data_IF_573355430179
#
_entry.id   IF_573355430179
#
_cell.length_a   1.000
_cell.length_b   1.000
_cell.length_c   1.000
_cell.angle_alpha   90.00
_cell.angle_beta   90.00
_cell.angle_gamma   90.00
#
_symmetry.space_group_name_H-M   'P 1'
#
loop_
_entity.id
_entity.type
_entity.pdbx_description
1 polymer ?
#
# COMPACT_ATOMS: atom_id res chain seq x y z
N UNK A 1 0.01 16.05 7.85
CA UNK A 1 0.84 15.41 6.53
C UNK A 1 0.01 16.59 6.02
N UNK A 2 1.50 17.49 5.08
CA UNK A 2 0.29 18.46 4.19
C UNK A 2 0.82 17.74 2.51
N UNK A 3 0.71 16.94 2.25
CA UNK A 3 0.13 16.28 1.23
C UNK A 3 -1.05 16.90 0.76
N UNK A 4 -1.06 17.86 -0.54
CA UNK A 4 -1.98 18.18 -1.42
C UNK A 4 -2.50 17.20 -2.35
N UNK A 5 -4.01 16.96 -2.23
CA UNK A 5 -4.64 16.08 -3.59
C UNK A 5 -4.49 16.67 -4.63
N UNK A 6 -4.34 15.73 -5.87
CA UNK A 6 -3.16 16.04 -7.39
C UNK A 6 -1.97 16.34 -7.06
N UNK A 7 -1.14 16.40 -6.32
CA UNK A 7 -0.08 16.84 -6.18
C UNK A 7 0.62 15.42 -6.51
N UNK A 8 2.23 15.71 -7.15
CA UNK A 8 2.94 14.48 -7.81
C UNK A 8 3.98 13.92 -6.39
N UNK A 9 4.26 13.49 -5.36
CA UNK A 9 5.13 13.11 -4.54
C UNK A 9 6.02 12.03 -4.25
N UNK A 10 7.53 11.93 -3.91
CA UNK A 10 8.58 10.79 -3.79
C UNK A 10 8.08 9.98 -3.07
N UNK A 11 7.45 9.14 -3.05
CA UNK A 11 7.16 7.74 -1.93
C UNK A 11 8.09 6.49 -1.84
N UNK A 12 8.53 5.73 -0.42
CA UNK A 12 9.28 4.75 -0.62
C UNK A 12 7.81 4.08 0.58
N UNK A 13 8.40 2.88 0.52
CA UNK A 13 8.09 1.73 1.52
C UNK A 13 6.89 0.81 0.77
N UNK A 14 6.27 -0.05 1.67
CA UNK A 14 5.17 -0.95 0.84
C UNK A 14 4.00 -0.10 0.17
N UNK A 15 3.98 -1.07 -0.57
CA UNK A 15 3.00 -0.79 -1.69
C UNK A 15 2.30 -2.07 -2.13
N UNK A 16 1.05 -2.08 -2.88
CA UNK A 16 -0.13 -3.30 -3.73
C UNK A 16 -0.62 -2.43 -4.71
N UNK A 17 -1.55 -3.47 -5.16
CA UNK A 17 -2.51 -2.85 -6.41
C UNK A 17 -2.99 -2.47 -5.82
N UNK A 18 -4.01 -1.74 -6.66
CA UNK A 18 -5.28 -0.63 -6.71
C UNK A 18 -6.22 -1.55 -6.17
N UNK A 19 -6.61 -3.12 -6.62
CA UNK A 19 -7.98 -4.03 -6.32
C UNK A 19 -7.94 -4.25 -4.62
N UNK A 20 -6.71 -4.28 -4.06
CA UNK A 20 -6.75 -4.53 -2.57
C UNK A 20 -7.28 -3.38 -1.48
N UNK A 21 -7.38 -2.14 -2.42
CA UNK A 21 -7.08 -1.26 -1.70
C UNK A 21 -8.98 -0.76 -2.28
N UNK A 22 -8.91 0.13 -3.30
CA UNK A 22 -10.13 0.63 -3.88
C UNK A 22 -10.90 1.22 -2.80
N UNK A 23 -12.28 1.67 -3.18
CA UNK A 23 -13.16 2.91 -2.62
C UNK A 23 -13.87 1.79 -1.51
N UNK A 24 -13.07 1.16 -0.57
CA UNK A 24 -13.67 0.37 0.05
C UNK A 24 -13.83 0.89 1.71
N UNK A 25 -14.84 0.71 2.55
CA UNK A 25 -14.79 0.87 4.01
C UNK A 25 -13.18 0.83 4.79
N UNK A 26 -13.07 1.75 5.67
CA UNK A 26 -11.46 2.15 5.99
C UNK A 26 -11.39 0.50 6.48
N UNK A 27 -12.21 0.07 7.43
CA UNK A 27 -11.97 -1.60 7.96
C UNK A 27 -11.63 -2.42 6.86
N UNK A 28 -12.14 -2.51 6.14
CA UNK A 28 -11.77 -3.70 5.38
C UNK A 28 -10.67 -3.62 4.67
N UNK A 29 -9.91 -1.74 4.19
CA UNK A 29 -8.65 -1.93 3.71
C UNK A 29 -7.73 -2.08 4.59
N UNK A 30 -7.63 -1.85 5.73
CA UNK A 30 -6.90 -2.55 7.47
C UNK A 30 -6.57 -3.50 7.57
N UNK A 31 -8.17 -4.60 7.29
CA UNK A 31 -7.97 -5.99 7.23
C UNK A 31 -7.39 -6.30 6.13
N UNK A 32 -7.46 -5.60 4.80
CA UNK A 32 -6.55 -6.27 3.94
C UNK A 32 -4.73 -5.92 3.22
N UNK A 33 -4.59 -4.96 4.07
CA UNK A 33 -3.63 -4.30 4.08
C UNK A 33 -2.95 -4.62 5.06
N UNK A 34 -2.92 -5.17 6.93
CA UNK A 34 -2.63 -5.90 8.31
C UNK A 34 -2.12 -4.32 8.26
N UNK A 35 -3.33 -3.45 8.92
CA UNK A 35 -3.22 -2.31 9.36
C UNK A 35 -4.00 -2.67 10.92
N UNK A 36 -3.52 -2.42 11.73
CA UNK A 36 -4.17 -1.98 13.05
C UNK A 36 -6.13 -1.64 13.06
N UNK A 37 -6.86 -2.02 13.41
CA UNK A 37 -8.47 -1.88 13.55
C UNK A 37 -8.05 -0.41 13.59
N UNK A 38 -8.93 0.39 12.93
CA UNK A 38 -9.13 2.22 13.27
C UNK A 38 -7.53 2.69 13.11
N UNK A 39 -6.62 2.06 12.66
CA UNK A 39 -5.39 2.71 11.74
C UNK A 39 -6.00 4.16 10.59
N UNK A 40 -7.23 3.54 10.16
CA UNK A 40 -7.50 5.12 8.81
C UNK A 40 -8.48 5.69 9.44
N UNK A 41 -8.96 5.56 10.92
CA UNK A 41 -9.84 6.52 11.58
C UNK A 41 -9.79 7.92 11.22
N UNK A 42 -9.27 8.30 11.39
CA UNK A 42 -8.45 10.00 11.42
C UNK A 42 -8.10 10.31 10.02
N UNK A 43 -8.62 9.56 8.99
CA UNK A 43 -8.11 9.69 7.46
C UNK A 43 -6.88 9.07 7.14
N UNK A 44 -7.20 9.30 5.25
CA UNK A 44 -5.75 8.30 5.00
C UNK A 44 -5.99 8.86 3.58
N UNK A 45 -4.58 8.79 2.59
CA UNK A 45 -3.92 9.14 1.45
C UNK A 45 -4.06 7.81 0.82
N UNK A 46 -4.94 8.14 -0.11
CA UNK A 46 -4.61 7.13 -1.40
C UNK A 46 -3.75 7.52 -2.50
N UNK A 47 -2.53 6.79 -2.78
CA UNK A 47 -1.21 7.01 -4.29
C UNK A 47 -1.47 6.62 -4.77
N UNK A 48 -1.20 7.13 -6.38
CA UNK A 48 -1.05 5.67 -7.16
C UNK A 48 0.11 6.17 -7.91
N UNK A 49 1.20 4.90 -8.60
CA UNK A 49 2.16 4.89 -8.89
C UNK A 49 2.11 5.62 -10.61
N UNK A 50 3.06 6.48 -10.73
CA UNK A 50 3.07 7.34 -12.27
C UNK A 50 4.03 6.95 -13.00
N UNK A 51 5.19 6.68 -12.62
CA UNK A 51 6.09 5.74 -13.20
C UNK A 51 6.42 4.44 -13.06
N UNK A 52 7.11 4.02 -14.75
CA UNK A 52 7.59 2.51 -14.73
C UNK A 52 8.56 2.02 -13.39
N UNK A 53 8.63 1.21 -12.85
CA UNK A 53 9.79 0.61 -12.33
C UNK A 53 10.30 0.19 -12.64
N UNK A 54 11.73 -0.57 -12.24
CA UNK A 54 12.56 -1.41 -12.72
C UNK A 54 12.98 -1.86 -11.65
N UNK A 55 14.11 -3.32 -11.85
CA UNK A 55 14.26 -4.04 -11.00
C UNK A 55 14.89 -3.44 -9.72
N UNK A 56 15.78 -2.32 -9.93
CA UNK A 56 16.37 -1.61 -8.72
C UNK A 56 15.80 -0.93 -8.34
N UNK A 57 14.45 -1.06 -8.06
CA UNK A 57 13.54 0.49 -7.68
C UNK A 57 12.72 -0.27 -6.26
N UNK A 58 12.81 -1.53 -6.44
CA UNK A 58 11.86 -2.14 -5.61
C UNK A 58 12.37 -3.85 -4.71
N UNK A 59 11.99 -4.12 -3.46
CA UNK A 59 12.19 -5.57 -3.49
C UNK A 59 11.03 -6.15 -3.32
N UNK A 60 10.61 -7.42 -3.63
CA UNK A 60 9.84 -8.35 -3.09
C UNK A 60 9.41 -8.64 -1.41
N UNK A 61 8.27 -7.84 -1.04
CA UNK A 61 8.40 -8.03 0.73
C UNK A 61 6.99 -8.96 0.31
N UNK A 62 6.61 -10.06 -0.30
CA UNK A 62 5.57 -11.15 -0.89
C UNK A 62 4.56 -10.94 -0.61
N UNK A 63 3.52 -11.22 0.16
CA UNK A 63 1.87 -10.51 0.51
C UNK A 63 1.87 -10.00 1.46
N UNK A 64 0.58 -9.16 1.87
CA UNK A 64 -0.06 -8.69 3.09
C UNK A 64 0.02 -9.29 4.20
N UNK A 65 -0.17 -10.78 3.73
CA UNK A 65 0.10 -11.37 5.29
C UNK A 65 1.35 -11.78 5.81
N UNK A 66 2.36 -11.01 5.43
CA UNK A 66 3.84 -10.32 6.04
C UNK A 66 4.25 -9.38 5.89
N UNK A 67 3.77 -8.57 7.52
CA UNK A 67 4.24 -7.37 7.89
C UNK A 67 5.89 -6.96 7.64
N UNK A 68 5.45 -5.88 7.19
CA UNK A 68 7.16 -5.79 6.84
C UNK A 68 8.03 -5.99 5.64
N UNK A 69 7.26 -7.40 4.74
CA UNK A 69 7.99 -8.13 3.92
C UNK A 69 8.90 -9.19 5.00
N UNK A 70 8.45 -9.28 5.96
CA UNK A 70 9.29 -10.42 6.96
C UNK A 70 8.59 -11.80 6.91
N UNK A 71 9.29 -13.26 6.80
CA UNK A 71 8.86 -14.62 6.76
C UNK A 71 8.28 -14.55 8.45
N UNK A 72 6.72 -15.06 8.71
CA UNK A 72 6.28 -15.58 9.85
C UNK A 72 5.50 -14.56 10.01
N UNK A 73 4.75 -14.43 11.17
CA UNK A 73 3.83 -13.73 11.89
C UNK A 73 5.22 -12.41 12.36
N UNK A 74 4.27 -11.24 12.48
CA UNK A 74 4.99 -9.95 13.42
C UNK A 74 5.14 -10.26 14.83
N UNK A 75 6.51 -9.90 15.36
CA UNK A 75 6.71 -10.43 16.43
C UNK A 75 6.08 -9.33 17.35
N UNK A 76 5.97 -9.64 18.58
CA UNK A 76 5.72 -8.66 20.09
C UNK A 76 6.19 -7.32 20.51
N UNK A 77 7.74 -7.70 19.91
CA UNK A 77 8.55 -6.33 20.04
C UNK A 77 9.08 -5.65 18.46
N UNK A 78 9.45 -4.21 18.48
CA UNK A 78 10.42 -4.47 17.53
C UNK A 78 11.81 -4.89 17.16
N UNK A 79 12.68 -5.15 17.97
CA UNK A 79 13.67 -5.63 18.12
C UNK A 79 13.70 -6.82 17.21
N UNK A 80 12.57 -7.78 17.96
CA UNK A 80 12.60 -9.32 17.44
C UNK A 80 11.72 -9.74 16.36
N UNK A 81 10.87 -8.30 15.80
CA UNK A 81 10.59 -7.83 14.29
C UNK A 81 11.73 -7.79 13.35
N UNK A 82 12.30 -7.02 13.53
CA UNK A 82 13.56 -6.61 12.74
C UNK A 82 14.36 -7.56 12.59
N UNK A 83 14.26 -8.93 13.02
CA UNK A 83 15.49 -10.46 13.58
C UNK A 83 14.92 -10.89 12.11
N UNK A 84 13.52 -10.59 11.87
CA UNK A 84 12.77 -11.77 11.41
C UNK A 84 13.68 -11.72 9.71
N UNK A 85 13.82 -12.58 9.03
CA UNK A 85 13.76 -12.61 7.32
C UNK A 85 12.98 -12.47 6.71
N UNK A 86 13.71 -11.00 5.82
CA UNK A 86 13.23 -10.35 4.50
C UNK A 86 12.84 -11.53 3.72
N UNK A 87 11.85 -11.11 2.90
CA UNK A 87 11.16 -12.23 1.83
C UNK A 87 12.27 -12.22 0.76
N UNK A 88 13.08 -10.76 0.55
CA UNK A 88 13.85 -10.49 -0.53
C UNK A 88 15.08 -11.11 0.12
N UNK A 89 15.40 -11.01 1.39
CA UNK A 89 16.93 -12.08 1.46
C UNK A 89 16.92 -13.29 1.09
N UNK A 90 15.51 -13.98 1.94
CA UNK A 90 15.18 -15.45 1.17
C UNK A 90 15.55 -15.76 0.31
N UNK A 91 14.50 -14.88 -1.08
CA UNK A 91 14.39 -15.39 -2.40
C UNK A 91 15.69 -15.30 -3.18
N UNK A 92 16.82 -14.26 -2.48
CA UNK A 92 18.03 -13.48 -3.38
C UNK A 92 18.58 -15.52 -2.48
N UNK A 93 18.99 -16.34 -1.33
CA UNK A 93 19.50 -17.27 -0.69
C UNK A 93 18.84 -17.90 -1.40
N UNK A 94 17.79 -18.57 -2.06
CA UNK A 94 17.21 -19.90 -2.41
C UNK A 94 17.59 -19.62 -4.03
N UNK A 95 17.59 -18.78 -4.92
CA UNK A 95 17.18 -18.66 -6.21
C UNK A 95 18.86 -17.86 -6.80
N UNK A 96 19.48 -17.38 -5.68
CA UNK A 96 20.43 -16.42 -6.46
C UNK A 96 20.00 -14.74 -7.21
N UNK A 97 20.93 -14.11 -7.09
CA UNK A 97 20.75 -12.79 -7.31
C UNK A 97 20.00 -12.47 -8.87
N UNK A 98 20.65 -13.16 -9.63
CA UNK A 98 20.00 -13.24 -11.20
C UNK A 98 19.23 -13.71 -11.74
N UNK A 99 18.52 -14.77 -10.38
CA UNK A 99 17.13 -15.53 -10.87
C UNK A 99 16.26 -14.34 -10.13
N UNK A 100 16.49 -13.87 -9.44
CA UNK A 100 15.85 -12.97 -8.74
C UNK A 100 15.73 -11.70 -9.27
N UNK A 101 16.71 -11.13 -9.93
CA UNK A 101 16.40 -10.16 -11.40
C UNK A 101 15.29 -10.06 -12.03
N UNK A 102 15.88 -11.99 -13.00
CA UNK A 102 14.58 -12.03 -13.62
C UNK A 102 13.37 -12.40 -13.19
N UNK A 103 12.97 -12.81 -12.25
CA UNK A 103 11.54 -12.40 -11.07
C UNK A 103 11.01 -11.14 -11.33
N UNK A 104 11.89 -10.18 -10.59
CA UNK A 104 11.30 -8.52 -10.74
C UNK A 104 11.32 -8.53 -12.24
N UNK A 105 12.36 -8.62 -13.43
CA UNK A 105 11.70 -8.17 -14.82
C UNK A 105 10.39 -8.82 -15.39
N UNK A 106 9.85 -10.15 -15.15
CA UNK A 106 8.82 -10.69 -15.12
C UNK A 106 7.49 -10.28 -14.34
N UNK A 107 7.86 -9.73 -13.16
CA UNK A 107 6.46 -9.02 -12.35
C UNK A 107 6.15 -7.71 -13.01
N UNK A 108 7.20 -6.98 -13.12
CA UNK A 108 7.54 -5.32 -14.21
C UNK A 108 6.53 -6.08 -15.34
N UNK A 109 6.20 -6.88 -15.89
CA UNK A 109 5.48 -7.23 -16.87
C UNK A 109 4.14 -6.81 -17.04
N UNK A 110 3.38 -7.40 -15.24
CA UNK A 110 2.60 -7.15 -14.95
C UNK A 110 2.03 -5.61 -14.39
N UNK A 111 2.97 -4.92 -14.49
CA UNK A 111 2.60 -4.04 -13.48
C UNK A 111 1.87 -2.80 -14.23
N UNK A 112 1.04 -2.16 -13.99
CA UNK A 112 0.26 -1.38 -14.86
C UNK A 112 0.46 0.36 -14.52
N UNK A 113 0.11 1.32 -15.09
CA UNK A 113 0.08 2.37 -14.62
C UNK A 113 -1.55 2.95 -14.66
N UNK A 114 -2.35 2.06 -14.84
CA UNK A 114 -3.74 2.30 -15.01
C UNK A 114 -4.41 0.95 -14.87
N UNK A 115 -6.10 1.46 -14.52
CA UNK A 115 -6.40 -0.16 -14.34
C UNK A 115 -6.72 -0.69 -12.78
N UNK A 116 -7.09 -2.08 -12.27
CA UNK A 116 -7.54 -2.46 -11.01
C UNK A 116 -6.27 -3.05 -10.40
N UNK A 117 -5.03 -3.42 -11.34
CA UNK A 117 -3.75 -4.06 -11.26
C UNK A 117 -2.94 -2.37 -10.78
N UNK A 118 -3.06 -1.28 -11.39
CA UNK A 118 -1.96 -0.53 -10.98
C UNK A 118 -1.58 -0.33 -9.56
N UNK A 119 0.06 -0.07 -9.42
CA UNK A 119 0.70 -0.28 -7.77
C UNK A 119 0.04 0.97 -7.11
N UNK A 120 -0.26 1.12 -6.18
CA UNK A 120 -1.14 2.26 -4.84
C UNK A 120 -0.50 1.76 -3.46
N UNK A 121 -0.67 3.12 -3.02
CA UNK A 121 0.13 3.12 -1.65
C UNK A 121 -1.15 3.70 -0.86
N UNK A 122 -1.75 3.13 0.63
CA UNK A 122 -1.81 3.87 1.70
C UNK A 122 -1.71 4.58 2.56
N UNK A 123 -1.24 5.82 2.61
CA UNK A 123 -1.17 6.92 4.11
C UNK A 123 -1.83 6.96 4.96
N UNK A 124 -1.87 6.37 6.23
CA UNK A 124 -2.77 6.99 7.43
C UNK A 124 -2.37 7.85 8.22
N UNK A 125 -3.18 8.80 8.36
CA UNK A 125 -3.06 10.20 9.13
C UNK A 125 -2.36 9.53 10.41
N UNK A 126 -2.51 8.59 10.99
CA UNK A 126 -2.25 7.86 12.11
C UNK A 126 -0.94 7.65 12.14
N UNK A 127 -0.09 7.99 12.55
CA UNK A 127 1.86 7.42 12.50
C UNK A 127 1.94 6.21 12.87
N UNK A 128 2.73 5.29 12.38
CA UNK A 128 3.49 4.50 13.10
C UNK A 128 4.25 4.96 14.60
N UNK A 129 4.07 4.04 15.69
CA UNK A 129 4.36 4.64 16.83
C UNK A 129 5.58 3.42 17.48
N UNK A 130 6.52 4.19 17.70
CA UNK A 130 7.71 2.59 18.74
C UNK A 130 7.44 2.00 20.12
N UNK A 131 6.11 2.83 20.53
CA UNK A 131 5.64 2.29 21.47
C UNK A 131 4.49 1.13 21.61
N UNK A 132 3.55 0.82 20.20
CA UNK A 132 2.98 0.33 20.48
C UNK A 132 3.51 -1.17 19.49
N UNK A 133 3.24 -2.34 20.00
CA UNK A 133 3.87 -3.64 19.37
C UNK A 133 3.29 -4.38 18.12
N UNK A 134 4.64 -4.56 17.43
CA UNK A 134 4.76 -5.08 15.63
C UNK A 134 3.11 -5.66 15.32
N UNK A 135 3.13 -6.84 16.16
CA UNK A 135 1.80 -7.69 15.69
C UNK A 135 0.53 -6.95 15.66
N UNK A 136 0.49 -5.91 16.66
CA UNK A 136 -0.89 -5.37 17.03
C UNK A 136 -1.04 -4.13 16.01
N UNK A 137 0.25 -3.45 15.59
CA UNK A 137 0.10 -1.99 14.91
C UNK A 137 -0.17 -2.64 13.17
N UNK A 138 0.25 -3.60 13.02
CA UNK A 138 1.04 -4.65 11.96
C UNK A 138 0.34 -5.89 11.67
N UNK A 139 -0.61 -6.19 11.84
CA UNK A 139 -1.32 -7.57 11.83
C UNK A 139 -1.50 -8.49 10.61
N UNK A 140 -1.60 -9.74 10.38
CA UNK A 140 -1.99 -10.00 9.22
C UNK A 140 -3.20 -9.75 8.60
N UNK A 141 -2.44 -9.60 7.04
CA UNK A 141 -3.61 -9.19 6.19
C UNK A 141 -3.99 -9.90 5.42
N UNK A 142 -4.76 -9.57 4.24
CA UNK A 142 -5.56 -10.15 3.10
C UNK A 142 -5.18 -11.03 2.29
N UNK A 143 -3.62 -11.29 1.91
CA UNK A 143 -2.83 -11.81 1.20
C UNK A 143 -2.79 -11.30 -0.06
N UNK A 144 -2.73 -9.68 -0.42
CA UNK A 144 -2.78 -9.21 -1.75
C UNK A 144 -0.79 -8.84 -1.73
N UNK A 145 -0.49 -9.21 -3.23
CA UNK A 145 0.87 -9.01 -3.31
C UNK A 145 1.36 -7.70 -2.58
N UNK A 146 2.70 -7.59 -2.50
CA UNK A 146 3.23 -6.33 -2.01
C UNK A 146 4.38 -6.19 -2.15
N UNK A 147 5.09 -4.76 -2.51
CA UNK A 147 6.45 -4.25 -2.67
C UNK A 147 6.79 -3.56 -2.11
N UNK A 148 8.56 -3.50 -1.99
CA UNK A 148 8.65 -2.20 -0.94
C UNK A 148 9.82 -1.39 -2.21
N UNK A 149 9.15 0.07 -2.30
CA UNK A 149 9.90 1.13 -2.88
C UNK A 149 10.79 1.39 -2.37
N UNK A 150 12.03 1.39 -2.58
CA UNK A 150 13.63 1.80 -2.41
C UNK A 150 13.58 3.33 -2.63
N UNK A 151 14.20 3.71 -1.30
CA UNK A 151 15.15 5.20 -1.64
C UNK A 151 16.00 5.01 -3.24
N UNK A 152 15.78 6.28 -3.90
CA UNK A 152 15.17 7.74 -3.18
C UNK A 152 13.40 7.36 -3.52
N UNK A 153 12.65 6.75 -3.76
CA UNK A 153 11.12 6.40 -3.89
C UNK A 153 11.08 7.06 -5.41
N UNK A 154 9.89 6.77 -5.63
CA UNK A 154 9.63 6.52 -6.94
C UNK A 154 8.16 7.80 -7.08
N UNK A 155 7.63 8.49 -8.05
CA UNK A 155 6.82 9.73 -8.32
C UNK A 155 5.20 8.66 -8.14
N UNK A 156 4.27 9.32 -7.32
CA UNK A 156 2.96 8.80 -6.89
C UNK A 156 1.82 10.38 -6.85
N UNK A 157 0.86 10.06 -7.46
CA UNK A 157 0.39 10.82 -7.54
C UNK A 157 -0.82 10.72 -6.22
N UNK A 158 -0.80 11.90 -5.35
CA UNK A 158 -1.75 11.97 -4.23
C UNK A 158 -3.43 12.18 -4.70
N UNK A 159 -3.83 11.10 -5.14
CA UNK A 159 -4.80 10.94 -5.97
C UNK A 159 -6.41 10.87 -5.12
N UNK A 160 -6.45 10.52 -4.13
CA UNK A 160 -7.41 11.20 -3.27
C UNK A 160 -7.25 10.87 -1.23
N UNK A 161 -7.70 11.95 -0.84
CA UNK A 161 -7.86 11.86 0.98
C UNK A 161 -9.33 12.12 1.24
N UNK A 162 -9.45 10.66 2.36
CA UNK A 162 -10.41 10.48 2.71
C UNK A 162 -10.34 10.84 4.32
N UNK A 163 -11.27 11.37 4.80
CA UNK A 163 -11.34 12.53 5.94
C UNK A 163 -12.03 11.16 7.11
N UNK A 164 -12.23 11.13 8.37
CA UNK A 164 -12.95 10.74 9.46
C UNK A 164 -14.40 10.58 9.21
N UNK A 165 -14.92 11.30 8.32
CA UNK A 165 -16.30 11.21 8.18
C UNK A 165 -16.52 10.41 7.11
N UNK A 166 -15.54 10.41 6.78
CA UNK A 166 -15.35 9.02 4.93
C UNK A 166 -16.08 9.86 3.70
N UNK A 167 -15.81 11.07 3.95
CA UNK A 167 -15.47 12.26 2.53
C UNK A 167 -14.86 12.19 1.91
N UNK A 168 -14.30 11.35 0.61
CA UNK A 168 -13.32 11.26 -0.27
C UNK A 168 -13.24 12.69 -0.96
N UNK A 169 -12.09 13.20 -1.08
CA UNK A 169 -11.72 14.44 -1.57
C UNK A 169 -10.47 14.15 -2.94
N UNK A 170 -11.07 14.14 -3.96
CA UNK A 170 -10.04 13.64 -5.28
C UNK A 170 -9.80 15.24 -6.17
N UNK A 171 -8.89 15.55 -7.15
CA UNK A 171 -8.74 16.99 -7.23
C UNK A 171 -9.76 17.64 -8.44
N UNK A 172 -11.28 16.74 -8.66
CA UNK A 172 -11.97 16.86 -9.20
C UNK A 172 -13.24 17.05 -8.66
N UNK A 173 -13.03 16.29 -8.10
CA UNK A 173 -14.50 16.61 -6.87
C UNK A 173 -14.42 15.75 -5.61
N UNK A 174 -15.45 15.80 -4.47
CA UNK A 174 -15.78 15.02 -3.52
C UNK A 174 -16.66 14.53 -3.54
N UNK A 175 -16.73 13.18 -2.71
CA UNK A 175 -18.08 12.31 -2.66
C UNK A 175 -17.92 11.70 -0.97
N UNK A 176 -18.95 11.29 -0.43
CA UNK A 176 -19.11 10.36 0.75
C UNK A 176 -18.92 9.10 -0.06
N UNK A 177 -18.05 8.51 0.57
CA UNK A 177 -17.87 6.82 0.79
C UNK A 177 -17.83 5.67 1.53
N UNK A 178 -18.39 6.29 2.70
CA UNK A 178 -18.37 5.94 3.75
C UNK A 178 -19.74 4.69 4.18
N UNK A 179 -20.40 4.58 4.93
CA UNK A 179 -21.65 3.52 5.19
C UNK A 179 -22.00 4.35 4.83
N UNK A 180 -23.74 3.43 4.61
CA UNK A 180 -24.60 3.83 3.82
C UNK A 180 -24.26 4.81 2.57
N UNK A 181 -23.19 5.35 1.70
CA UNK A 181 -23.04 6.04 0.76
C UNK A 181 -23.59 4.82 -0.52
N UNK A 182 -23.92 5.66 -1.65
CA UNK A 182 -24.41 5.38 -2.95
C UNK A 182 -23.36 4.25 -3.31
N UNK A 183 -23.82 3.18 -3.96
CA UNK A 183 -22.73 2.65 -5.11
C UNK A 183 -22.47 3.61 -6.40
N UNK A 184 -23.25 4.48 -6.70
CA UNK A 184 -22.43 5.38 -7.82
C UNK A 184 -21.54 5.98 -7.30
N UNK A 185 -21.45 6.41 -6.30
CA UNK A 185 -20.33 7.27 -5.18
C UNK A 185 -18.93 6.19 -5.17
N UNK A 186 -19.26 5.31 -5.20
CA UNK A 186 -17.66 4.16 -4.84
C UNK A 186 -17.47 4.09 -6.64
N UNK A 187 -18.62 3.64 -7.37
CA UNK A 187 -18.33 3.61 -8.43
C UNK A 187 -17.42 5.10 -9.52
N UNK A 188 -17.95 6.31 -8.96
CA UNK A 188 -17.70 7.01 -9.59
C UNK A 188 -15.83 7.45 -9.25
N UNK A 189 -15.50 7.26 -7.75
CA UNK A 189 -14.31 6.96 -7.63
C UNK A 189 -13.35 5.88 -8.21
N UNK A 190 -13.63 4.55 -8.14
CA UNK A 190 -12.90 3.69 -8.90
C UNK A 190 -12.82 4.17 -9.94
N UNK A 191 -13.37 4.44 -10.54
CA UNK A 191 -12.93 5.09 -12.56
C UNK A 191 -12.12 6.19 -12.64
N UNK A 192 -12.26 7.53 -11.56
CA UNK A 192 -10.94 8.05 -11.55
C UNK A 192 -9.75 7.56 -11.05
N UNK A 193 -9.60 6.33 -9.74
CA UNK A 193 -8.35 5.78 -9.42
C UNK A 193 -7.80 4.35 -10.44
N UNK A 194 -8.56 4.61 -11.30
CA UNK A 194 -8.41 3.66 -12.42
C UNK A 194 -7.79 4.40 -13.67
N UNK A 195 -8.00 5.46 -13.51
CA UNK A 195 -7.65 6.34 -15.19
C UNK A 195 -6.59 7.10 -14.63
N UNK A 196 -6.24 8.10 -13.36
CA UNK A 196 -5.82 8.94 -13.20
C UNK A 196 -3.77 8.78 -13.22
#
# INVERSE_FOLDING_TARGET
>A
MGFEVGSDERLTGNVTTLMWIGPRPPRDIERNLGFAPGRLSEGYLVCLLKERLQPEDFEFDGTTLRSGGRLGLPASTEAADKLRTRVHDEAIRKYGAKHYETMQKMALQRVQLAGPQRIAKVLPTIRHSHTIAPDVQYPMGGGGLQWNILAPGKKFLIAMHVDPNGMATLPSFSVHIGRGAPYENKAKVMRYLQSA
#
